data_IF_763627576777
#
_entry.id   IF_763627576777
#
_cell.length_a   1.000
_cell.length_b   1.000
_cell.length_c   1.000
_cell.angle_alpha   90.00
_cell.angle_beta   90.00
_cell.angle_gamma   90.00
#
_symmetry.space_group_name_H-M   'P 1'
#
loop_
_entity.id
_entity.type
_entity.pdbx_description
1 polymer ?
#
# COMPACT_ATOMS: atom_id res chain seq x y z
N UNK A 1 -8.64 6.05 -21.12
CA UNK A 1 -7.58 6.36 -20.66
C UNK A 1 -8.01 8.07 -19.98
N UNK A 2 -7.25 8.16 -18.34
CA UNK A 2 -7.73 9.32 -17.76
C UNK A 2 -6.40 9.86 -18.56
N UNK A 3 -7.12 11.82 -19.18
CA UNK A 3 -5.57 12.29 -19.57
C UNK A 3 -4.51 13.22 -18.45
N UNK A 4 -4.84 12.78 -17.29
CA UNK A 4 -4.06 13.67 -15.92
C UNK A 4 -3.67 12.31 -15.46
N UNK A 5 -2.43 12.78 -14.85
CA UNK A 5 -1.81 11.27 -14.01
C UNK A 5 -2.14 11.87 -12.44
N UNK A 6 -2.37 10.24 -11.95
CA UNK A 6 -2.99 10.04 -10.45
C UNK A 6 -1.88 11.07 -9.13
N UNK A 7 -0.57 10.85 -9.56
CA UNK A 7 0.40 11.63 -8.87
C UNK A 7 1.26 11.90 -9.49
N UNK A 8 2.04 13.13 -8.79
CA UNK A 8 3.11 13.87 -9.62
C UNK A 8 4.03 14.08 -8.48
N UNK A 9 5.34 13.42 -8.60
CA UNK A 9 6.41 13.77 -7.69
C UNK A 9 7.69 14.79 -8.10
N UNK A 10 7.74 16.05 -8.09
CA UNK A 10 8.42 17.02 -8.56
C UNK A 10 9.89 17.67 -7.42
N UNK A 11 11.12 17.07 -7.37
CA UNK A 11 12.51 17.36 -6.80
C UNK A 11 12.37 16.96 -5.38
N UNK A 12 11.37 16.21 -5.25
CA UNK A 12 11.92 15.25 -3.78
C UNK A 12 13.03 14.76 -3.49
N UNK A 13 13.44 15.65 -2.42
CA UNK A 13 14.56 15.31 -1.61
C UNK A 13 14.34 14.98 -0.15
N UNK A 14 15.18 14.18 0.23
CA UNK A 14 15.61 14.17 1.45
C UNK A 14 16.88 13.71 2.20
N UNK A 15 17.13 14.63 3.27
CA UNK A 15 18.57 14.76 3.60
C UNK A 15 18.18 14.29 5.14
N UNK A 16 19.53 13.29 5.63
CA UNK A 16 19.74 13.48 7.04
C UNK A 16 21.30 14.18 7.60
N UNK A 17 21.30 15.31 7.81
CA UNK A 17 21.92 15.90 8.05
C UNK A 17 23.42 16.06 6.58
N UNK A 18 24.35 15.32 6.58
CA UNK A 18 25.36 15.12 5.21
C UNK A 18 25.08 13.95 4.71
N UNK A 19 24.34 13.12 4.86
CA UNK A 19 23.64 12.26 4.27
C UNK A 19 22.82 12.00 3.47
N UNK A 20 22.55 11.01 2.50
CA UNK A 20 21.57 11.67 1.40
C UNK A 20 20.69 10.52 1.43
N UNK A 21 19.23 10.54 1.69
CA UNK A 21 18.25 9.55 1.59
C UNK A 21 17.50 9.21 0.04
N UNK A 22 17.12 10.63 -0.53
CA UNK A 22 17.16 10.63 -1.73
C UNK A 22 17.13 11.86 -2.48
N UNK A 23 17.56 12.23 -3.47
CA UNK A 23 17.70 13.60 -4.13
C UNK A 23 17.31 14.06 -5.56
N UNK A 24 16.41 14.88 -5.43
CA UNK A 24 16.10 15.65 -6.63
C UNK A 24 15.14 14.51 -7.54
N UNK A 25 14.10 13.45 -7.03
CA UNK A 25 13.45 12.91 -7.88
C UNK A 25 11.85 13.39 -8.63
N UNK A 26 11.93 12.88 -9.25
CA UNK A 26 10.94 13.04 -10.52
C UNK A 26 9.97 12.25 -11.46
N UNK A 27 9.02 12.22 -11.08
CA UNK A 27 8.02 11.29 -12.05
C UNK A 27 6.82 11.41 -11.86
N UNK A 28 6.02 11.04 -12.52
CA UNK A 28 4.13 10.73 -12.71
C UNK A 28 4.03 9.49 -12.74
N UNK A 29 2.98 9.34 -11.97
CA UNK A 29 1.98 8.12 -11.91
C UNK A 29 0.49 8.17 -12.65
N UNK A 30 0.08 7.27 -13.34
CA UNK A 30 -0.68 7.30 -14.01
C UNK A 30 -1.55 6.37 -13.29
N UNK A 31 -3.30 6.47 -13.80
CA UNK A 31 -4.24 5.18 -13.21
C UNK A 31 -3.66 4.07 -13.61
N UNK A 32 -3.87 3.10 -13.05
CA UNK A 32 -3.36 1.90 -13.30
C UNK A 32 -2.08 1.34 -13.74
N UNK A 33 -1.10 2.31 -13.53
CA UNK A 33 0.50 1.77 -13.78
C UNK A 33 0.95 1.37 -12.86
N UNK A 34 1.71 0.21 -12.70
CA UNK A 34 2.75 0.00 -11.73
C UNK A 34 4.23 0.73 -12.45
N UNK A 35 4.18 1.26 -11.01
CA UNK A 35 6.24 1.76 -11.08
C UNK A 35 6.93 1.13 -10.43
N UNK A 36 8.04 0.36 -10.27
CA UNK A 36 8.65 -0.27 -9.70
C UNK A 36 9.94 0.67 -9.76
N UNK A 37 10.74 0.95 -7.87
CA UNK A 37 11.55 1.02 -8.08
C UNK A 37 12.47 0.35 -7.45
N UNK A 38 13.58 0.05 -8.40
CA UNK A 38 14.69 -0.45 -8.24
C UNK A 38 15.99 -0.05 -7.66
N UNK A 39 16.91 -1.02 -6.86
CA UNK A 39 18.48 -0.59 -6.33
C UNK A 39 18.68 -1.51 -5.52
N UNK A 40 19.98 -0.89 -4.94
CA UNK A 40 20.85 -1.98 -4.15
C UNK A 40 19.65 -1.69 -2.95
N UNK A 41 20.36 -2.17 -1.96
CA UNK A 41 19.82 -2.32 -0.25
C UNK A 41 21.12 -0.81 0.25
N UNK A 42 19.87 0.31 0.93
CA UNK A 42 20.77 1.10 1.37
C UNK A 42 20.82 2.17 0.34
N UNK A 43 19.95 2.12 -0.79
CA UNK A 43 19.93 3.74 -1.81
C UNK A 43 19.06 4.51 -1.57
N UNK A 44 17.96 3.97 -0.57
CA UNK A 44 17.30 5.06 -0.47
C UNK A 44 15.55 4.69 -0.55
N UNK A 45 15.59 3.80 -1.70
CA UNK A 45 13.82 3.45 -1.99
C UNK A 45 12.76 3.28 -1.26
N UNK A 46 13.13 2.95 0.15
CA UNK A 46 11.85 2.67 1.52
C UNK A 46 12.05 4.60 1.87
N UNK A 47 13.01 5.43 1.98
CA UNK A 47 13.03 6.86 1.93
C UNK A 47 12.18 7.66 1.01
N UNK A 48 12.20 7.37 -0.16
CA UNK A 48 11.60 7.89 -1.09
C UNK A 48 9.96 7.42 -1.32
N UNK A 49 10.03 6.33 -0.76
CA UNK A 49 8.47 5.55 -0.85
C UNK A 49 7.76 6.19 0.68
N UNK A 50 8.31 6.08 1.65
CA UNK A 50 8.13 6.97 2.62
C UNK A 50 7.30 8.38 2.77
N UNK A 51 8.58 9.22 2.13
CA UNK A 51 8.29 10.71 1.45
C UNK A 51 7.53 10.79 0.44
N UNK A 52 6.54 9.67 -0.56
CA UNK A 52 5.69 10.11 -1.58
C UNK A 52 4.60 9.24 -0.75
N UNK A 53 4.09 8.85 -0.26
CA UNK A 53 3.52 8.17 0.59
C UNK A 53 2.77 9.12 1.94
N UNK A 54 3.70 10.53 2.45
CA UNK A 54 3.38 10.87 3.36
C UNK A 54 3.75 11.07 4.80
N UNK A 55 4.56 9.84 5.04
CA UNK A 55 5.10 8.63 6.24
C UNK A 55 6.13 9.26 6.45
N UNK A 56 7.25 10.35 6.10
CA UNK A 56 8.46 11.09 6.08
C UNK A 56 8.02 12.46 4.90
N UNK A 57 8.38 13.30 6.00
CA UNK A 57 8.40 15.17 5.25
C UNK A 57 10.13 15.25 4.90
N UNK A 58 9.24 15.40 3.55
CA UNK A 58 10.62 15.76 2.28
C UNK A 58 11.64 17.18 2.90
N UNK A 59 12.87 17.14 2.84
CA UNK A 59 13.41 18.21 2.76
C UNK A 59 13.29 19.22 1.33
N UNK A 60 13.17 18.90 0.21
CA UNK A 60 12.61 20.01 -0.45
C UNK A 60 11.71 18.76 -1.69
N UNK A 61 10.98 19.24 -2.21
CA UNK A 61 9.98 18.95 -3.48
C UNK A 61 8.87 19.08 -3.41
N UNK A 62 7.85 18.70 -4.12
CA UNK A 62 6.71 18.48 -3.68
C UNK A 62 5.83 16.93 -4.40
N UNK A 63 4.74 16.46 -3.37
CA UNK A 63 4.21 15.46 -4.03
C UNK A 63 2.50 15.98 -4.40
N UNK A 64 1.82 15.80 -5.24
CA UNK A 64 0.70 16.53 -5.79
C UNK A 64 -0.29 14.84 -5.87
N UNK A 65 -1.09 15.01 -5.26
CA UNK A 65 -2.11 13.63 -5.91
C UNK A 65 -3.55 14.23 -6.02
N UNK A 66 -3.99 13.93 -7.51
CA UNK A 66 -5.36 13.88 -7.86
C UNK A 66 -6.62 13.45 -7.24
N UNK A 67 -7.32 14.12 -6.32
CA UNK A 67 -8.37 13.90 -5.86
C UNK A 67 -9.28 13.31 -5.94
N UNK A 68 -10.55 13.36 -5.78
CA UNK A 68 -12.08 12.40 -6.50
C UNK A 68 -12.41 13.68 -7.09
N UNK A 69 -12.44 14.27 -6.50
CA UNK A 69 -13.18 15.73 -7.50
C UNK A 69 -12.10 16.14 -8.87
N UNK A 70 -10.76 15.52 -8.87
CA UNK A 70 -10.12 15.81 -10.10
C UNK A 70 -8.92 17.23 -9.86
N UNK A 71 -9.08 17.53 -8.95
CA UNK A 71 -8.63 18.88 -8.59
C UNK A 71 -7.00 18.26 -7.69
N UNK A 72 -6.07 18.51 -8.48
CA UNK A 72 -4.30 18.25 -7.71
C UNK A 72 -4.67 18.71 -6.19
N UNK A 73 -3.98 18.51 -5.12
CA UNK A 73 -3.62 18.84 -3.84
C UNK A 73 -2.01 18.34 -4.03
N UNK A 74 -1.18 19.44 -3.11
CA UNK A 74 -0.25 19.42 -2.85
C UNK A 74 -0.07 18.10 -1.36
N UNK A 75 0.50 17.14 -1.05
CA UNK A 75 0.02 16.39 0.17
C UNK A 75 0.89 16.98 1.00
N UNK A 76 1.44 17.93 1.31
CA UNK A 76 2.54 18.46 2.49
C UNK A 76 1.73 19.99 2.70
N UNK A 77 1.32 20.38 1.57
CA UNK A 77 -0.10 21.16 2.63
C UNK A 77 -1.44 20.91 3.11
N UNK A 78 -1.93 19.52 2.87
CA UNK A 78 -3.03 19.24 3.30
C UNK A 78 -2.40 19.13 4.58
N UNK A 79 -4.20 19.35 5.54
CA UNK A 79 -3.75 18.85 7.26
C UNK A 79 -3.57 17.50 7.46
N UNK A 80 -3.11 17.10 8.48
CA UNK A 80 -3.13 15.89 8.92
C UNK A 80 -4.64 14.90 9.02
N UNK A 81 -5.60 15.69 9.33
CA UNK A 81 -6.94 14.80 8.84
C UNK A 81 -7.27 14.26 7.76
N UNK A 82 -7.05 15.48 6.83
CA UNK A 82 -7.09 14.90 5.33
C UNK A 82 -6.25 13.83 4.86
N UNK A 83 -4.92 14.01 5.30
CA UNK A 83 -3.77 12.95 4.82
C UNK A 83 -4.36 11.76 5.49
N UNK A 84 -4.35 11.58 6.95
CA UNK A 84 -5.16 10.00 7.45
C UNK A 84 -6.38 10.03 7.10
N UNK A 85 -7.40 10.36 6.30
CA UNK A 85 -8.69 10.26 5.03
C UNK A 85 -8.28 9.61 4.27
N UNK A 86 -7.07 10.08 3.00
CA UNK A 86 -6.64 9.65 2.07
C UNK A 86 -6.26 8.06 2.41
N UNK A 87 -5.11 8.21 3.49
CA UNK A 87 -4.67 6.94 3.55
C UNK A 87 -5.63 5.74 3.84
N UNK A 88 -6.96 6.20 4.51
CA UNK A 88 -8.06 5.28 5.28
C UNK A 88 -8.87 4.94 3.72
N UNK A 89 -9.13 6.17 3.07
CA UNK A 89 -9.93 5.66 1.55
C UNK A 89 -9.67 5.37 0.38
N UNK A 90 -8.43 5.83 -0.24
CA UNK A 90 -7.85 6.12 -1.21
C UNK A 90 -6.81 5.27 -1.47
N UNK A 91 -5.66 5.15 -0.24
CA UNK A 91 -4.91 4.70 -0.29
C UNK A 91 -4.26 3.05 0.72
N UNK A 92 -3.27 1.84 -0.16
CA UNK A 92 -2.70 1.00 0.60
C UNK A 92 -1.92 0.97 1.04
N UNK A 93 -1.34 0.41 1.86
CA UNK A 93 0.27 0.81 2.27
C UNK A 93 1.16 -1.09 2.68
N UNK A 94 1.62 -1.82 1.80
CA UNK A 94 2.24 -2.93 2.65
C UNK A 94 3.41 -2.72 2.56
N UNK A 95 4.08 -3.07 3.88
CA UNK A 95 4.72 -3.02 4.69
C UNK A 95 5.75 -4.10 4.34
N UNK A 96 7.12 -4.14 4.18
CA UNK A 96 8.33 -5.26 4.39
C UNK A 96 7.81 -6.39 5.27
N UNK A 97 7.86 -5.73 6.54
CA UNK A 97 7.71 -6.98 7.42
C UNK A 97 5.53 -7.05 7.62
N UNK A 98 5.46 -8.02 7.57
CA UNK A 98 3.53 -8.15 7.62
C UNK A 98 3.30 -7.60 9.47
N UNK A 99 4.32 -7.77 10.03
CA UNK A 99 3.83 -7.40 11.98
C UNK A 99 3.27 -5.99 12.02
N UNK A 100 4.01 -5.57 10.75
CA UNK A 100 4.34 -3.77 10.93
C UNK A 100 2.57 -3.07 10.40
N UNK A 101 1.86 -4.20 9.30
CA UNK A 101 0.60 -3.54 8.52
C UNK A 101 -0.47 -4.84 9.55
N UNK A 102 -0.16 -5.48 10.36
CA UNK A 102 -1.28 -6.58 10.92
C UNK A 102 -1.38 -6.69 12.67
N UNK A 103 -2.47 -6.51 12.77
CA UNK A 103 -2.94 -6.31 14.22
C UNK A 103 -2.79 -8.34 14.51
N UNK A 104 -1.02 -8.38 15.18
CA UNK A 104 -0.79 -9.75 15.57
C UNK A 104 -2.23 -10.96 16.07
N UNK A 105 -2.91 -9.84 17.33
CA UNK A 105 -3.60 -10.53 18.43
C UNK A 105 -5.14 -10.75 17.72
N UNK A 106 -5.51 -10.01 16.78
CA UNK A 106 -7.08 -10.35 16.11
C UNK A 106 -7.25 -11.24 15.00
N UNK A 107 -7.97 -11.58 14.79
CA UNK A 107 -8.31 -12.68 13.95
C UNK A 107 -8.29 -12.20 12.50
N UNK A 108 -7.58 -13.15 11.37
CA UNK A 108 -7.82 -12.62 10.16
C UNK A 108 -8.99 -11.57 9.50
N UNK A 109 -9.99 -12.15 9.49
CA UNK A 109 -11.41 -11.21 9.02
C UNK A 109 -11.46 -10.21 9.75
N UNK A 110 -11.36 -9.69 11.12
CA UNK A 110 -11.12 -8.60 11.86
C UNK A 110 -10.03 -7.79 11.11
N UNK A 111 -8.72 -8.49 10.85
CA UNK A 111 -7.69 -7.14 10.31
C UNK A 111 -8.16 -6.93 8.76
N UNK A 112 -8.65 -7.42 8.02
CA UNK A 112 -9.69 -7.16 6.95
C UNK A 112 -11.13 -6.17 7.18
N UNK A 113 -11.85 -6.28 7.94
CA UNK A 113 -12.84 -6.01 8.52
C UNK A 113 -12.64 -4.70 8.75
N UNK A 114 -11.75 -4.11 9.99
CA UNK A 114 -11.17 -2.95 10.60
C UNK A 114 -10.68 -1.87 9.39
N UNK A 115 -10.42 -1.94 7.46
CA UNK A 115 -10.75 -1.19 7.06
C UNK A 115 -12.23 -1.01 6.71
N UNK A 116 -12.74 -1.63 6.42
CA UNK A 116 -14.07 -1.30 5.76
C UNK A 116 -15.05 -0.97 7.06
N UNK A 117 -14.47 -0.84 8.14
CA UNK A 117 -15.18 -0.11 9.03
C UNK A 117 -14.67 1.27 8.97
N UNK A 118 -13.26 1.40 9.30
CA UNK A 118 -12.75 2.74 8.90
C UNK A 118 -13.41 3.79 7.48
N UNK A 119 -13.91 3.20 6.30
CA UNK A 119 -14.56 3.87 5.65
C UNK A 119 -15.82 4.14 5.72
N UNK A 120 -16.84 3.50 6.70
CA UNK A 120 -17.81 4.16 7.20
C UNK A 120 -19.09 2.96 7.26
N UNK A 121 -18.53 0.96 6.65
CA UNK A 121 -19.58 0.40 7.09
C UNK A 121 -19.56 -0.05 8.29
N UNK A 122 -20.67 -0.70 8.68
CA UNK A 122 -21.06 -0.88 10.31
C UNK A 122 -21.66 -2.48 10.37
N UNK A 123 -21.95 -2.95 9.29
CA UNK A 123 -23.33 -4.16 8.86
C UNK A 123 -22.11 -5.37 9.11
N UNK A 124 -21.99 -6.03 10.06
CA UNK A 124 -21.15 -7.25 10.81
C UNK A 124 -21.19 -8.13 9.90
N UNK A 125 -22.05 -8.54 9.47
CA UNK A 125 -22.32 -9.99 8.71
C UNK A 125 -21.53 -9.64 6.69
N UNK A 126 -22.14 -8.53 6.42
CA UNK A 126 -21.48 -7.59 5.23
C UNK A 126 -20.11 -8.01 5.22
N UNK A 127 -19.58 -6.95 6.72
CA UNK A 127 -17.84 -7.02 6.56
C UNK A 127 -17.20 -8.36 6.25
N UNK A 128 -18.06 -9.45 7.22
CA UNK A 128 -17.47 -10.86 7.14
C UNK A 128 -17.54 -11.43 5.99
N UNK A 129 -18.37 -10.95 5.29
CA UNK A 129 -19.14 -11.62 3.89
C UNK A 129 -17.50 -11.56 3.01
N UNK A 130 -17.58 -9.81 2.76
CA UNK A 130 -16.44 -9.26 2.34
C UNK A 130 -14.91 -9.74 2.63
N UNK A 131 -14.70 -10.01 3.75
CA UNK A 131 -13.23 -10.11 4.63
C UNK A 131 -13.38 -11.67 4.22
N UNK A 132 -14.38 -12.61 4.01
CA UNK A 132 -13.84 -13.88 3.42
C UNK A 132 -13.59 -13.87 2.15
N UNK A 133 -14.29 -12.75 1.10
CA UNK A 133 -13.88 -12.91 -0.28
C UNK A 133 -12.59 -12.32 -0.42
N UNK A 134 -11.81 -11.74 0.18
CA UNK A 134 -10.87 -11.20 0.16
C UNK A 134 -10.16 -12.10 0.88
N UNK A 135 -9.93 -13.12 1.53
CA UNK A 135 -9.35 -14.03 1.78
C UNK A 135 -9.06 -15.32 0.60
N UNK A 136 -9.92 -15.02 0.18
CA UNK A 136 -10.25 -16.19 -1.07
C UNK A 136 -9.55 -15.63 -1.83
N UNK A 137 -9.41 -14.37 -2.75
CA UNK A 137 -8.80 -13.79 -3.60
C UNK A 137 -6.99 -13.65 -3.20
N UNK A 138 -6.47 -13.54 -1.66
CA UNK A 138 -5.60 -13.85 -1.87
C UNK A 138 -4.69 -15.49 -1.35
N UNK A 139 -6.17 -16.43 -1.95
CA UNK A 139 -5.49 -17.56 -1.54
C UNK A 139 -5.45 -18.54 0.11
N UNK A 140 -6.16 -17.27 0.92
CA UNK A 140 -5.83 -17.63 2.15
C UNK A 140 -7.03 -18.19 2.58
N UNK A 141 -7.17 -20.22 2.64
CA UNK A 141 -8.89 -20.52 3.00
C UNK A 141 -9.87 -20.29 3.89
N UNK A 142 -10.76 -19.73 3.50
CA UNK A 142 -12.43 -18.88 4.13
C UNK A 142 -12.91 -19.76 5.76
N UNK A 143 -11.79 -21.23 5.94
CA UNK A 143 -12.09 -21.94 7.15
C UNK A 143 -10.95 -20.49 8.44
N UNK A 144 -10.21 -20.03 7.74
CA UNK A 144 -9.19 -19.52 8.47
C UNK A 144 -9.65 -18.11 9.31
N UNK A 145 -10.46 -17.66 8.61
CA UNK A 145 -11.29 -16.39 8.70
C UNK A 145 -10.80 -16.22 10.64
N UNK A 146 -11.07 -16.73 11.10
CA UNK A 146 -10.99 -16.78 12.69
C UNK A 146 -9.71 -16.95 13.18
N UNK A 147 -8.78 -17.17 12.66
CA UNK A 147 -7.44 -17.59 12.77
C UNK A 147 -6.70 -15.94 13.21
N UNK A 148 -5.30 -16.41 13.79
CA UNK A 148 -4.66 -15.07 13.98
C UNK A 148 -3.38 -15.06 13.41
N UNK A 149 -3.16 -13.88 12.99
CA UNK A 149 -1.82 -13.82 11.60
C UNK A 149 -0.54 -14.69 12.48
N UNK A 150 -0.27 -14.63 13.75
CA UNK A 150 0.43 -15.03 14.77
C UNK A 150 0.39 -16.68 14.18
N UNK A 151 -0.49 -17.50 13.76
CA UNK A 151 -0.78 -19.13 13.32
C UNK A 151 -0.43 -19.41 12.04
N UNK A 152 -0.12 -17.89 11.31
CA UNK A 152 -0.34 -18.12 9.93
C UNK A 152 1.80 -17.83 9.45
N UNK A 153 2.08 -18.85 8.43
CA UNK A 153 3.50 -18.47 7.34
C UNK A 153 3.87 -17.04 6.98
N UNK A 154 4.73 -16.82 7.01
CA UNK A 154 4.77 -15.47 6.57
C UNK A 154 4.63 -15.04 5.05
N UNK A 155 4.52 -16.07 4.24
CA UNK A 155 3.73 -15.39 2.75
C UNK A 155 2.17 -15.35 3.34
N UNK A 156 1.51 -16.26 4.22
CA UNK A 156 -0.14 -16.39 4.57
C UNK A 156 -0.24 -14.38 5.22
N UNK A 157 0.56 -13.99 6.27
CA UNK A 157 0.82 -12.85 6.53
C UNK A 157 0.84 -11.95 5.30
N UNK A 158 1.91 -11.84 4.09
CA UNK A 158 1.80 -10.86 3.80
C UNK A 158 0.55 -10.83 2.81
N UNK A 159 -0.05 -12.08 2.15
CA UNK A 159 -1.43 -12.22 1.52
C UNK A 159 -2.10 -11.27 2.16
N UNK A 160 -2.14 -12.03 3.88
CA UNK A 160 -3.55 -11.26 4.49
C UNK A 160 -3.29 -9.26 4.51
N UNK A 161 -2.09 -9.12 4.43
CA UNK A 161 -1.74 -7.47 4.67
C UNK A 161 -2.35 -7.23 3.01
N UNK A 162 -1.72 -7.66 2.05
CA UNK A 162 -2.56 -7.42 0.95
C UNK A 162 -3.86 -7.30 0.89
N UNK A 163 -4.78 -7.98 1.21
CA UNK A 163 -6.02 -8.09 1.63
C UNK A 163 -6.89 -6.89 1.99
N UNK A 164 -6.03 -6.97 3.21
CA UNK A 164 -6.32 -5.72 4.38
C UNK A 164 -6.46 -4.12 3.90
N UNK A 165 -5.32 -3.95 2.87
CA UNK A 165 -4.84 -2.98 2.13
C UNK A 165 -5.70 -2.98 0.62
N UNK A 166 -6.44 -3.62 0.30
CA UNK A 166 -6.89 -3.81 -1.03
C UNK A 166 -8.41 -3.68 -1.02
N UNK A 167 -9.15 -4.15 0.16
CA UNK A 167 -10.62 -4.68 0.30
C UNK A 167 -11.37 -3.24 0.57
N UNK A 168 -10.68 -1.76 0.51
CA UNK A 168 -11.30 -0.56 0.55
C UNK A 168 -11.37 -0.04 -0.75
N UNK A 169 -10.69 -1.08 -2.21
CA UNK A 169 -10.82 -0.38 -3.44
C UNK A 169 -10.13 0.91 -3.56
N UNK A 170 -8.63 0.88 -3.00
CA UNK A 170 -7.92 1.98 -2.96
C UNK A 170 -7.84 2.79 -4.14
N UNK A 171 -7.27 4.06 -4.71
CA UNK A 171 -6.56 3.92 -6.23
C UNK A 171 -5.22 4.11 -6.60
N UNK A 172 -4.49 4.22 -5.17
CA UNK A 172 -2.91 3.76 -5.18
C UNK A 172 -2.41 3.35 -3.96
N UNK A 173 -1.84 2.09 -3.86
CA UNK A 173 -1.06 1.56 -3.32
C UNK A 173 0.31 1.50 -3.29
N UNK A 174 1.12 1.68 -2.43
CA UNK A 174 2.83 1.55 -2.05
C UNK A 174 2.86 0.58 -1.26
N UNK A 175 4.06 -0.23 -2.18
CA UNK A 175 4.29 -1.35 -1.34
C UNK A 175 6.02 -1.60 -1.12
N UNK A 176 6.04 -1.58 -0.21
CA UNK A 176 8.08 -1.31 0.53
C UNK A 176 8.54 -3.26 0.34
N UNK A 177 9.08 -3.30 -0.27
CA UNK A 177 9.82 -4.54 -0.48
C UNK A 177 8.97 -5.55 0.05
N UNK A 178 7.87 -5.98 -1.02
CA UNK A 178 6.37 -7.23 -0.39
C UNK A 178 6.99 -8.60 -0.33
N UNK A 179 7.75 -8.86 -1.16
CA UNK A 179 8.46 -9.83 -1.02
C UNK A 179 9.43 -10.38 -0.08
N UNK A 180 10.21 -9.41 0.79
CA UNK A 180 11.47 -9.31 1.54
C UNK A 180 11.17 -10.45 2.21
N UNK A 181 12.03 -11.65 2.66
CA UNK A 181 12.28 -12.79 3.85
C UNK A 181 11.08 -13.61 3.24
N UNK A 182 10.56 -13.86 2.00
CA UNK A 182 10.05 -14.93 1.55
C UNK A 182 10.83 -16.21 0.88
N UNK A 183 10.68 -17.24 0.39
CA UNK A 183 11.29 -18.18 -0.66
C UNK A 183 11.11 -18.02 -1.78
N UNK A 184 12.36 -18.33 -2.62
CA UNK A 184 11.86 -17.47 -4.02
C UNK A 184 10.61 -17.86 -4.57
N UNK A 185 9.98 -19.01 -4.44
CA UNK A 185 8.70 -19.60 -4.99
C UNK A 185 7.98 -19.11 -4.56
N UNK A 186 7.41 -18.53 -3.34
CA UNK A 186 6.52 -17.75 -2.42
C UNK A 186 6.62 -16.36 -2.99
N UNK A 187 8.11 -16.06 -3.78
CA UNK A 187 7.80 -14.70 -4.02
C UNK A 187 7.67 -14.59 -5.31
N UNK A 188 7.45 -15.63 -6.12
CA UNK A 188 7.05 -15.33 -7.76
C UNK A 188 5.55 -15.54 -7.90
N UNK A 189 4.94 -16.51 -6.81
CA UNK A 189 3.86 -16.62 -6.59
C UNK A 189 2.77 -15.26 -5.84
N UNK A 190 3.60 -14.67 -5.44
CA UNK A 190 2.83 -13.26 -4.65
C UNK A 190 2.94 -11.98 -5.33
N UNK A 191 3.72 -12.12 -6.23
CA UNK A 191 4.16 -11.16 -7.39
C UNK A 191 2.77 -11.09 -8.27
N UNK A 192 3.01 -12.68 -9.01
CA UNK A 192 1.59 -12.80 -9.73
C UNK A 192 0.15 -12.99 -9.47
N UNK A 193 0.21 -13.19 -8.03
CA UNK A 193 -1.02 -12.87 -6.88
C UNK A 193 -1.12 -11.06 -6.97
N UNK A 194 -0.31 -10.32 -6.49
CA UNK A 194 -0.27 -9.09 -6.71
C UNK A 194 -0.61 -8.35 -8.32
N UNK A 195 0.03 -8.54 -9.34
CA UNK A 195 -0.42 -7.99 -10.44
C UNK A 195 -1.73 -8.39 -10.90
N UNK A 196 -2.14 -9.75 -10.35
CA UNK A 196 -3.56 -9.95 -10.98
C UNK A 196 -4.37 -9.38 -10.20
N UNK A 197 -4.15 -8.81 -8.92
CA UNK A 197 -5.30 -7.82 -8.15
C UNK A 197 -4.90 -6.22 -8.57
N UNK A 198 -3.82 -6.11 -9.04
CA UNK A 198 -3.57 -4.29 -9.31
C UNK A 198 -4.50 -4.57 -10.70
N UNK A 199 -4.52 -5.56 -11.88
CA UNK A 199 -4.52 -5.26 -12.90
C UNK A 199 -6.63 -5.53 -13.24
N UNK A 200 -6.45 -6.00 -11.91
CA UNK A 200 -8.12 -6.82 -11.73
C UNK A 200 -9.09 -5.41 -11.19
N UNK A 201 -8.27 -4.69 -10.37
CA UNK A 201 -8.74 -3.74 -9.80
C UNK A 201 -8.74 -2.14 -10.32
N UNK A 202 -7.92 -1.94 -11.34
CA UNK A 202 -7.48 -1.31 -12.64
C UNK A 202 -6.71 -0.26 -10.87
N UNK A 203 -6.36 0.15 -10.27
CA UNK A 203 -5.68 0.53 -9.19
C UNK A 203 -3.89 0.42 -9.46
N UNK A 204 -3.28 1.77 -9.47
CA UNK A 204 -1.88 2.40 -9.41
C UNK A 204 -1.52 1.78 -8.48
N UNK A 205 -0.11 1.43 -8.53
CA UNK A 205 1.13 0.97 -7.70
C UNK A 205 2.25 1.30 -7.55
N UNK A 206 3.05 1.66 -6.44
CA UNK A 206 4.53 1.88 -6.33
C UNK A 206 5.02 0.81 -5.69
N UNK A 207 5.80 -0.02 -6.25
CA UNK A 207 6.56 -0.88 -5.77
C UNK A 207 7.83 -0.86 -5.49
N UNK A 208 8.73 -0.78 -4.17
CA UNK A 208 10.05 -1.06 -3.86
C UNK A 208 10.61 -2.40 -3.77
N UNK A 209 11.37 -2.91 -4.58
CA UNK A 209 12.23 -4.07 -4.76
C UNK A 209 13.53 -3.97 -4.98
N UNK A 210 14.30 -5.12 -5.07
CA UNK A 210 15.90 -5.17 -5.09
C UNK A 210 16.25 -6.05 -6.27
#
# INVERSE_FOLDING_TARGET
>A
MSDNPLLKVSGVSKFYGSRIGCKDVNFELWPGEVLAIVGESGSGKTTLLNCISTRLLPTAGSVEYRMRDGNFRDLYHMSEAERRFLMRTDWGFVHQNPADGLRMTVSAGANVGERLMAVGDRHYGKIRETATDWLGRVEISADRIDDQPRAFSGGMRQRLQIARNLVTGPRLVFMDEPTGGLDVSVQARLLDLVRGLVNDLGLAAIVVTH
#
